data_IF_446216155789
#
_entry.id   IF_446216155789
#
_cell.length_a   1.000
_cell.length_b   1.000
_cell.length_c   1.000
_cell.angle_alpha   90.00
_cell.angle_beta   90.00
_cell.angle_gamma   90.00
#
_symmetry.space_group_name_H-M   'P 1'
#
loop_
_entity.id
_entity.type
_entity.pdbx_description
1 polymer ?
#
# COMPACT_ATOMS: atom_id res chain seq x y z
N UNK A 1 -4.58 3.78 -10.88
CA UNK A 1 -4.60 3.18 -9.48
C UNK A 1 -3.96 2.03 -9.44
N UNK A 2 -3.39 1.95 -7.86
CA UNK A 2 -2.75 0.70 -7.45
C UNK A 2 -2.83 0.22 -5.83
N UNK A 3 -2.45 -1.11 -5.85
CA UNK A 3 -2.91 -1.47 -4.42
C UNK A 3 -2.34 -2.90 -4.17
N UNK A 4 -2.81 -3.23 -3.12
CA UNK A 4 -2.35 -4.34 -3.11
C UNK A 4 -2.95 -4.91 -1.33
N UNK A 5 -3.35 -6.73 -1.92
CA UNK A 5 -4.26 -6.92 -0.34
C UNK A 5 -3.06 -7.24 0.74
N UNK A 6 -3.76 -7.46 1.53
CA UNK A 6 -2.76 -8.02 3.17
C UNK A 6 -3.13 -9.45 3.22
N UNK A 7 -2.84 -10.05 2.00
CA UNK A 7 -3.46 -11.80 1.65
C UNK A 7 -1.71 -11.68 1.36
N UNK A 8 -1.62 -13.24 1.64
CA UNK A 8 -0.61 -13.62 0.98
C UNK A 8 -0.69 -14.70 -0.54
N UNK A 9 0.07 -13.94 -1.57
CA UNK A 9 0.06 -14.24 -2.73
C UNK A 9 -0.57 -12.71 -3.42
N UNK A 10 -1.10 -12.04 -2.71
CA UNK A 10 -1.77 -10.87 -3.66
C UNK A 10 -0.57 -9.82 -4.16
N UNK A 11 0.39 -10.13 -3.47
CA UNK A 11 1.42 -9.15 -4.19
C UNK A 11 2.14 -9.63 -5.81
N UNK A 12 1.78 -11.12 -6.05
CA UNK A 12 1.97 -11.56 -7.61
C UNK A 12 0.86 -11.32 -8.26
N UNK A 13 -0.39 -10.96 -7.96
CA UNK A 13 -1.83 -10.88 -8.36
C UNK A 13 -2.82 -9.52 -7.81
N UNK A 14 -2.00 -8.35 -7.63
CA UNK A 14 -2.62 -7.77 -6.91
C UNK A 14 -4.03 -7.24 -7.65
N UNK A 15 -4.04 -7.41 -8.25
CA UNK A 15 -5.85 -6.90 -9.31
C UNK A 15 -6.75 -7.93 -8.61
N UNK A 16 -6.48 -8.90 -8.53
CA UNK A 16 -7.84 -10.16 -8.13
C UNK A 16 -8.01 -9.70 -6.69
N UNK A 17 -9.00 -9.19 -6.48
CA UNK A 17 -9.91 -8.46 -5.33
C UNK A 17 -10.06 -10.46 -4.50
N UNK A 18 -10.35 -11.34 -5.51
CA UNK A 18 -11.01 -12.57 -5.15
C UNK A 18 -10.08 -13.37 -4.53
N UNK A 19 -9.13 -13.17 -4.64
CA UNK A 19 -7.55 -14.05 -4.63
C UNK A 19 -8.35 -14.60 -2.46
N UNK A 20 -8.47 -15.97 -2.27
CA UNK A 20 -8.18 -16.80 -1.24
C UNK A 20 -6.82 -16.56 -0.62
N UNK A 21 -6.33 -16.02 0.61
CA UNK A 21 -5.35 -16.26 1.29
C UNK A 21 -5.30 -16.01 2.87
N UNK A 22 -3.91 -16.40 3.65
CA UNK A 22 -3.93 -15.85 4.97
C UNK A 22 -3.56 -14.44 4.63
N UNK A 23 -4.13 -13.70 6.04
CA UNK A 23 -3.61 -12.55 6.62
C UNK A 23 -2.34 -12.40 6.56
N UNK A 24 -1.28 -11.28 6.09
CA UNK A 24 -0.42 -11.46 5.68
C UNK A 24 0.12 -9.85 5.66
N UNK A 25 0.15 -9.02 6.54
CA UNK A 25 -0.08 -7.72 6.55
C UNK A 25 1.80 -7.35 5.57
N UNK A 26 2.44 -8.23 5.61
CA UNK A 26 4.22 -7.79 5.22
C UNK A 26 3.87 -8.26 3.63
N UNK A 27 2.70 -8.73 3.29
CA UNK A 27 2.55 -8.89 1.65
C UNK A 27 2.58 -7.49 0.93
N UNK A 28 1.71 -6.66 1.65
CA UNK A 28 0.90 -5.18 1.52
C UNK A 28 2.03 -4.56 1.35
N UNK A 29 3.21 -4.62 2.16
CA UNK A 29 4.16 -3.84 3.23
C UNK A 29 5.28 -3.82 1.40
N UNK A 30 5.39 -5.33 1.43
CA UNK A 30 7.05 -5.43 0.57
C UNK A 30 5.87 -5.13 -1.07
N UNK A 31 4.85 -5.07 -1.30
CA UNK A 31 4.23 -4.54 -2.36
C UNK A 31 4.41 -3.24 -2.84
N UNK A 32 4.17 -2.34 -1.54
CA UNK A 32 4.29 -0.93 -1.58
C UNK A 32 5.88 -0.38 -1.98
N UNK A 33 6.83 -1.42 -1.27
CA UNK A 33 8.23 -0.74 -1.41
C UNK A 33 8.53 -1.17 -2.33
N UNK A 34 8.27 -2.05 -3.23
CA UNK A 34 8.92 -2.73 -4.30
C UNK A 34 8.17 -1.60 -5.50
N UNK A 35 7.02 -1.27 -5.36
CA UNK A 35 6.06 -0.48 -6.17
C UNK A 35 6.76 1.11 -6.07
N UNK A 36 7.03 1.47 -5.18
CA UNK A 36 7.67 2.42 -5.20
C UNK A 36 9.27 2.96 -5.77
N UNK A 37 9.81 2.15 -5.24
CA UNK A 37 11.74 1.73 -5.79
C UNK A 37 11.37 1.96 -7.23
N UNK A 38 10.07 1.31 -8.28
CA UNK A 38 9.99 0.90 -9.24
C UNK A 38 9.85 2.21 -10.27
N UNK A 39 8.93 3.04 -9.32
CA UNK A 39 8.99 4.04 -9.81
C UNK A 39 9.02 5.49 -9.79
N UNK A 40 10.28 5.26 -8.42
CA UNK A 40 11.32 6.34 -8.63
C UNK A 40 12.18 6.52 -9.44
N UNK A 41 12.09 5.44 -10.49
CA UNK A 41 12.98 5.38 -11.92
C UNK A 41 12.16 5.90 -13.08
N UNK A 42 11.16 6.12 -12.60
CA UNK A 42 10.12 6.59 -14.07
C UNK A 42 9.67 8.33 -13.95
N UNK A 43 10.26 9.01 -14.87
CA UNK A 43 9.88 10.45 -14.35
C UNK A 43 8.75 11.05 -14.81
N UNK A 44 8.42 10.03 -15.46
CA UNK A 44 6.82 10.58 -16.77
C UNK A 44 5.65 10.21 -15.30
N UNK A 45 5.87 9.11 -14.40
CA UNK A 45 5.08 9.16 -13.66
C UNK A 45 4.43 10.34 -12.58
N UNK A 46 3.54 10.80 -12.65
CA UNK A 46 3.08 11.80 -11.60
C UNK A 46 2.37 11.74 -10.23
N UNK A 47 1.94 10.04 -10.49
CA UNK A 47 1.13 10.20 -8.93
C UNK A 47 0.75 8.50 -9.03
N UNK A 48 -0.39 8.82 -7.90
CA UNK A 48 -0.78 7.35 -7.66
C UNK A 48 -2.32 7.88 -7.11
N UNK A 49 -3.11 6.75 -7.79
CA UNK A 49 -4.64 6.62 -6.92
C UNK A 49 -4.07 5.40 -5.99
N UNK A 50 -3.79 5.35 -4.63
CA UNK A 50 -4.00 3.89 -3.93
C UNK A 50 -5.42 3.57 -3.67
N UNK A 51 -5.40 2.43 -3.74
CA UNK A 51 -6.53 1.51 -3.68
C UNK A 51 -6.41 0.49 -2.46
N UNK A 52 -6.66 1.02 -1.02
CA UNK A 52 -8.21 1.48 -0.65
C UNK A 52 -7.51 1.96 0.52
N UNK A 53 -8.50 3.58 0.49
CA UNK A 53 -8.48 4.23 2.00
C UNK A 53 -10.28 4.38 2.48
N UNK A 54 -10.93 3.48 3.35
CA UNK A 54 -11.59 3.31 3.91
C UNK A 54 -12.68 4.47 4.40
N UNK A 55 -13.75 4.97 3.56
CA UNK A 55 -14.87 6.19 4.13
C UNK A 55 -14.68 5.71 6.27
N UNK A 56 -15.01 5.23 6.42
CA UNK A 56 -14.91 4.81 8.26
C UNK A 56 -13.16 4.48 8.69
N UNK A 57 -12.55 5.13 9.55
CA UNK A 57 -11.46 4.59 10.12
C UNK A 57 -11.61 3.85 11.17
N UNK A 58 -11.03 2.73 10.63
CA UNK A 58 -10.72 1.40 11.63
C UNK A 58 -10.07 1.96 12.80
N UNK A 59 -10.12 0.73 14.49
CA UNK A 59 -8.86 1.04 15.19
C UNK A 59 -7.77 0.36 14.52
N UNK A 60 -6.63 0.47 15.58
CA UNK A 60 -5.47 -0.21 15.02
C UNK A 60 -5.24 -1.73 15.40
N UNK A 61 -6.18 -2.14 16.23
CA UNK A 61 -6.71 -3.76 16.16
C UNK A 61 -7.42 -4.50 15.42
N UNK A 62 -8.54 -3.46 14.60
CA UNK A 62 -9.02 -4.14 13.61
C UNK A 62 -8.34 -4.58 12.35
N UNK A 63 -7.67 -3.07 12.18
CA UNK A 63 -6.66 -2.97 11.20
C UNK A 63 -6.25 -4.13 10.70
N UNK A 64 -5.46 -4.45 11.87
CA UNK A 64 -4.02 -5.60 12.05
C UNK A 64 -4.93 -6.65 11.36
N UNK A 65 -6.18 -7.37 11.76
CA UNK A 65 -6.81 -8.31 11.10
C UNK A 65 -7.35 -8.28 9.92
N UNK A 66 -7.39 -7.38 9.34
CA UNK A 66 -8.02 -6.66 7.72
C UNK A 66 -7.39 -7.73 7.13
N UNK A 67 -7.59 -8.26 5.96
CA UNK A 67 -6.39 -8.82 4.79
C UNK A 67 -7.16 -7.90 3.74
N UNK A 68 -8.05 -7.03 3.71
CA UNK A 68 -7.96 -6.15 2.58
C UNK A 68 -7.08 -5.64 2.16
N UNK A 69 -7.87 -4.41 1.01
CA UNK A 69 -6.70 -3.39 0.49
C UNK A 69 -6.56 -2.65 1.27
N UNK A 70 -7.43 -2.35 2.40
CA UNK A 70 -7.39 -1.28 3.21
C UNK A 70 -5.83 -0.66 4.03
N UNK A 71 -5.64 0.49 3.52
CA UNK A 71 -4.49 0.80 4.24
C UNK A 71 -4.28 1.52 5.40
N UNK A 72 -5.24 2.28 6.14
CA UNK A 72 -5.24 2.79 6.85
C UNK A 72 -5.18 2.25 8.70
N UNK A 73 -3.99 2.76 9.11
CA UNK A 73 -3.41 1.97 10.76
C UNK A 73 -2.79 0.57 10.34
N UNK A 74 -2.35 0.19 9.56
CA UNK A 74 -1.73 -1.02 8.88
C UNK A 74 -0.62 0.02 9.06
N UNK A 75 0.39 -1.62 8.87
CA UNK A 75 2.07 -1.27 8.84
C UNK A 75 2.14 -0.62 7.47
N UNK A 76 1.62 -0.81 6.62
CA UNK A 76 2.03 -0.28 4.49
C UNK A 76 1.69 1.53 5.03
N UNK A 77 0.99 1.70 6.09
CA UNK A 77 0.61 3.20 6.04
C UNK A 77 2.20 4.13 6.33
N UNK A 78 2.94 3.46 7.42
CA UNK A 78 4.19 3.83 7.62
C UNK A 78 5.03 4.04 6.08
N UNK A 79 5.05 3.42 5.73
CA UNK A 79 6.01 3.45 4.37
C UNK A 79 4.94 4.21 3.37
N UNK A 80 3.53 4.02 2.98
CA UNK A 80 3.14 5.49 2.35
C UNK A 80 3.64 6.82 2.76
N UNK A 81 3.54 6.87 4.00
CA UNK A 81 3.50 8.39 4.63
C UNK A 81 5.33 8.53 4.13
N UNK A 82 6.24 7.77 4.68
CA UNK A 82 7.78 8.11 4.44
C UNK A 82 7.97 8.38 3.04
N UNK A 83 7.41 7.63 1.98
CA UNK A 83 7.85 8.02 0.27
C UNK A 83 7.19 9.40 0.39
N UNK A 84 6.10 9.63 0.70
CA UNK A 84 5.47 11.16 0.09
C UNK A 84 6.39 12.04 1.24
N UNK A 85 6.78 11.72 2.30
CA UNK A 85 7.46 12.93 3.01
C UNK A 85 8.79 12.93 2.24
N UNK A 86 9.09 12.07 2.24
CA UNK A 86 10.93 11.88 1.12
C UNK A 86 10.47 12.70 -0.44
N UNK A 87 9.24 12.51 -1.08
CA UNK A 87 9.58 13.05 -2.01
C UNK A 87 8.83 14.47 -2.14
N UNK A 88 7.77 14.82 -1.07
CA UNK A 88 7.75 16.27 -0.82
C UNK A 88 8.76 17.49 -0.39
N UNK A 89 9.62 16.53 0.26
CA UNK A 89 11.10 17.47 0.98
C UNK A 89 11.55 17.68 -0.78
N UNK A 90 11.88 16.19 -1.36
CA UNK A 90 12.44 16.82 -2.97
C UNK A 90 11.84 17.60 -3.55
N UNK A 91 10.40 17.73 -4.33
CA UNK A 91 9.90 18.28 -4.62
C UNK A 91 10.15 19.98 -4.51
N UNK A 92 10.11 20.61 -3.24
CA UNK A 92 10.19 21.34 -3.12
C UNK A 92 11.83 22.50 -3.05
N UNK A 93 12.42 20.94 -3.41
CA UNK A 93 14.37 21.57 -3.30
C UNK A 93 14.19 21.75 -4.91
#
# INVERSE_FOLDING_TARGET
ETGCMSRKGSGMIPNNWELQGELRLEEQCEWYRAMFEACKKRPWLRGFALWEWAPKLPSASEAWKDDSYEICEKPVQEIIKRFYEHEAGTSLM
#
